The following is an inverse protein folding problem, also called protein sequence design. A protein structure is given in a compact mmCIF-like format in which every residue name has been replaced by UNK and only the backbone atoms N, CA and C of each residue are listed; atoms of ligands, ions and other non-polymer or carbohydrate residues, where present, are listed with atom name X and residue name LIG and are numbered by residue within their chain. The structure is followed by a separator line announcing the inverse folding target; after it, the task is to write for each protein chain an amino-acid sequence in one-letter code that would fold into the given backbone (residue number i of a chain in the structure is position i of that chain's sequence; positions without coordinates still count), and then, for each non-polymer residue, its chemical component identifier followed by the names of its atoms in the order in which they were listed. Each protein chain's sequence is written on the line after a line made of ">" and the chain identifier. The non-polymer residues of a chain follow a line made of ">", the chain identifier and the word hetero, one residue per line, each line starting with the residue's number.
data_IF_529009720148
#
_entry.id   IF_529009720148
#
_cell.length_a   1.000
_cell.length_b   1.000
_cell.length_c   1.000
_cell.angle_alpha   90.00
_cell.angle_beta   90.00
_cell.angle_gamma   90.00
#
_symmetry.space_group_name_H-M   'P 1'
#
loop_
_entity.id
_entity.type
_entity.pdbx_description
1 polymer ?
#
# COMPACT_ATOMS: atom_id res chain seq x y z
N UNK A 1 -25.91 -21.80 15.70
CA UNK A 1 -24.24 -22.06 15.62
C UNK A 1 -23.54 -20.77 16.90
N UNK A 2 -23.12 -21.32 17.97
CA UNK A 2 -22.20 -20.46 18.87
C UNK A 2 -21.11 -19.86 18.12
N UNK A 3 -20.69 -18.77 18.08
CA UNK A 3 -19.21 -18.31 17.40
C UNK A 3 -18.25 -18.89 18.31
N UNK A 4 -16.85 -18.94 17.38
CA UNK A 4 -15.97 -19.77 17.80
C UNK A 4 -15.70 -18.74 19.21
N UNK A 5 -14.50 -19.52 20.15
CA UNK A 5 -13.32 -19.34 21.07
C UNK A 5 -12.61 -18.63 20.21
N UNK A 6 -11.80 -17.36 20.74
CA UNK A 6 -11.38 -17.09 20.42
C UNK A 6 -9.58 -17.38 21.52
N UNK A 7 -8.51 -18.56 20.73
CA UNK A 7 -7.26 -18.84 21.86
C UNK A 7 -6.89 -17.01 22.62
N UNK A 8 -5.84 -17.54 23.52
CA UNK A 8 -5.29 -16.45 24.24
C UNK A 8 -4.40 -15.95 23.17
N UNK A 9 -4.48 -14.51 23.16
CA UNK A 9 -3.39 -14.10 22.32
C UNK A 9 -3.61 -13.87 20.97
N UNK A 10 -4.77 -14.05 20.44
CA UNK A 10 -4.80 -14.00 19.45
C UNK A 10 -5.98 -12.69 19.33
N UNK A 11 -5.61 -11.79 17.48
CA UNK A 11 -6.18 -10.55 17.73
C UNK A 11 -6.85 -10.89 16.38
N UNK A 12 -8.49 -10.34 16.57
CA UNK A 12 -8.97 -9.73 15.12
C UNK A 12 -8.33 -9.34 13.87
N UNK A 13 -8.69 -9.42 13.19
CA UNK A 13 -8.51 -8.69 11.71
C UNK A 13 -8.24 -7.19 11.86
N UNK A 14 -9.12 -6.76 12.89
CA UNK A 14 -9.73 -5.38 13.02
C UNK A 14 -8.67 -4.45 14.01
N UNK A 15 -8.17 -6.06 15.11
CA UNK A 15 -7.64 -5.11 15.70
C UNK A 15 -5.94 -5.40 15.20
N UNK A 16 -5.54 -6.35 14.33
CA UNK A 16 -4.36 -6.20 13.65
C UNK A 16 -4.38 -5.12 12.42
N UNK A 17 -5.40 -4.81 12.24
CA UNK A 17 -5.86 -3.21 11.43
C UNK A 17 -5.22 -2.40 12.12
N UNK A 18 -5.73 -2.16 13.40
CA UNK A 18 -5.46 -0.78 14.23
C UNK A 18 -4.31 -0.53 14.73
N UNK A 19 -3.46 -1.88 15.11
CA UNK A 19 -2.16 -1.94 15.47
C UNK A 19 -1.13 -1.19 14.15
N UNK A 20 -1.57 -1.96 12.98
CA UNK A 20 -0.75 -1.78 12.04
C UNK A 20 -0.95 0.22 12.21
N UNK A 21 -1.97 0.39 11.38
CA UNK A 21 -2.30 2.13 11.61
C UNK A 21 -1.77 3.05 12.82
N UNK A 22 -1.62 2.47 14.21
CA UNK A 22 -0.90 3.01 14.85
C UNK A 22 0.76 2.98 14.58
N UNK A 23 1.06 2.49 13.68
CA UNK A 23 2.90 2.74 13.76
C UNK A 23 3.00 3.28 12.42
N UNK A 24 2.27 3.47 11.77
CA UNK A 24 2.11 4.22 10.07
C UNK A 24 1.57 5.65 10.15
N UNK A 25 1.77 6.51 8.96
CA UNK A 25 0.88 7.21 8.89
C UNK A 25 0.32 7.27 7.47
N UNK A 26 -1.07 7.73 7.53
CA UNK A 26 -1.61 7.65 6.65
C UNK A 26 -2.44 9.17 5.81
N UNK A 27 -2.48 8.43 4.76
CA UNK A 27 -2.46 10.20 3.75
C UNK A 27 -3.91 9.75 2.92
N UNK A 28 -4.29 11.13 2.63
CA UNK A 28 -5.48 11.56 1.93
C UNK A 28 -5.03 10.90 0.26
N UNK A 29 -6.02 11.25 -0.36
CA UNK A 29 -6.11 10.96 -1.98
C UNK A 29 -4.87 12.07 -2.24
N UNK A 30 -5.54 13.20 -1.75
CA UNK A 30 -4.58 14.50 -2.33
C UNK A 30 -3.37 14.94 -1.59
N UNK A 31 -3.38 14.43 -0.25
CA UNK A 31 -1.87 14.27 0.13
C UNK A 31 -1.44 13.75 -0.54
N UNK A 32 -1.72 12.20 -0.70
CA UNK A 32 -0.80 11.48 -1.63
C UNK A 32 -0.08 11.85 -2.85
N UNK A 33 -1.09 12.61 -3.75
CA UNK A 33 -0.99 12.95 -4.94
C UNK A 33 0.10 14.14 -5.15
N UNK A 34 0.13 14.86 -3.97
CA UNK A 34 1.25 16.19 -3.70
C UNK A 34 2.48 15.67 -3.38
N UNK A 35 2.35 14.66 -2.52
CA UNK A 35 3.53 13.85 -2.08
C UNK A 35 4.55 13.29 -3.67
N UNK A 36 3.54 12.61 -4.28
CA UNK A 36 3.82 12.11 -5.57
C UNK A 36 4.67 13.30 -6.06
N UNK A 37 4.18 13.93 -6.51
CA UNK A 37 4.60 15.03 -7.31
C UNK A 37 6.16 15.76 -7.00
N UNK A 38 6.09 15.64 -5.25
CA UNK A 38 7.49 15.80 -4.61
C UNK A 38 8.70 14.82 -4.39
N UNK A 39 8.04 13.48 -5.19
CA UNK A 39 8.80 12.64 -5.44
C UNK A 39 9.08 10.96 -4.93
N UNK A 40 7.41 11.06 -4.14
CA UNK A 40 6.98 9.71 -3.56
C UNK A 40 6.77 8.76 -4.37
N UNK A 41 6.89 7.59 -3.69
CA UNK A 41 6.93 6.20 -4.56
C UNK A 41 5.26 5.81 -4.14
N UNK A 42 4.48 5.88 -4.94
CA UNK A 42 3.43 5.05 -4.99
C UNK A 42 3.13 4.10 -5.49
N UNK A 43 2.84 2.45 -4.30
CA UNK A 43 3.17 1.19 -4.82
C UNK A 43 1.77 1.12 -4.92
N UNK A 44 0.82 0.38 -5.88
CA UNK A 44 -0.08 -0.55 -5.87
C UNK A 44 0.05 -1.91 -5.85
N UNK A 45 -0.55 -2.23 -4.68
CA UNK A 45 -0.29 -3.60 -4.60
C UNK A 45 -1.40 -4.58 -4.73
N UNK A 46 -2.29 -4.65 -5.56
CA UNK A 46 -3.89 -5.12 -6.06
C UNK A 46 -3.66 -6.04 -6.96
N UNK A 47 -4.06 -7.20 -6.93
CA UNK A 47 -4.23 -8.39 -8.15
C UNK A 47 -4.31 -7.36 -9.72
N UNK A 48 -3.85 -7.92 -10.12
CA UNK A 48 -3.37 -7.84 -11.46
C UNK A 48 -5.43 -7.59 -12.07
N UNK A 49 -6.53 -8.80 -12.01
CA UNK A 49 -7.64 -8.68 -12.23
C UNK A 49 -8.40 -7.20 -11.87
N UNK A 50 -8.09 -7.61 -10.98
CA UNK A 50 -8.79 -5.86 -9.86
C UNK A 50 -8.23 -4.76 -10.33
N UNK A 51 -7.02 -4.62 -10.57
CA UNK A 51 -6.67 -3.57 -11.15
C UNK A 51 -7.26 -3.11 -13.03
N UNK A 52 -7.35 -4.12 -13.12
CA UNK A 52 -8.08 -4.05 -14.61
C UNK A 52 -9.39 -3.80 -14.96
N UNK A 53 -10.24 -4.31 -13.55
CA UNK A 53 -11.78 -3.82 -13.46
C UNK A 53 -12.11 -2.04 -13.00
N UNK A 54 -11.18 -2.26 -12.28
CA UNK A 54 -11.32 -0.41 -11.34
C UNK A 54 -10.43 0.41 -11.96
N UNK A 55 -9.12 0.08 -12.76
CA UNK A 55 -8.32 1.16 -13.00
C UNK A 55 -7.33 1.49 -12.38
N UNK A 56 -6.29 2.13 -12.69
CA UNK A 56 -4.87 2.17 -12.42
C UNK A 56 -4.65 4.00 -12.19
N UNK A 57 -3.34 3.88 -11.16
CA UNK A 57 -3.12 5.59 -11.33
C UNK A 57 -1.77 5.40 -11.95
N UNK A 58 -1.99 6.71 -12.91
CA UNK A 58 -0.65 6.53 -13.87
C UNK A 58 0.69 7.22 -12.93
N UNK A 59 1.56 6.22 -13.44
CA UNK A 59 2.68 6.34 -12.69
C UNK A 59 3.26 5.57 -11.14
N UNK A 60 1.84 4.61 -11.04
CA UNK A 60 2.13 3.56 -9.95
C UNK A 60 3.15 2.55 -10.05
N UNK A 61 4.02 1.64 -9.22
CA UNK A 61 4.55 0.70 -9.17
C UNK A 61 4.18 -0.26 -9.10
N UNK A 62 3.82 -1.03 -9.65
CA UNK A 62 3.06 -2.84 -9.49
C UNK A 62 3.79 -3.55 -9.22
N UNK A 63 3.27 -3.75 -7.69
CA UNK A 63 4.12 -4.69 -6.84
C UNK A 63 3.12 -5.63 -6.09
N UNK A 64 2.78 -7.18 -6.68
CA UNK A 64 1.98 -7.35 -5.87
C UNK A 64 2.22 -7.74 -4.21
N UNK A 65 1.06 -8.49 -3.55
CA UNK A 65 1.28 -8.04 -1.99
C UNK A 65 2.46 -9.09 -1.31
N UNK A 66 2.49 -10.36 -2.29
CA UNK A 66 3.19 -11.45 -1.82
C UNK A 66 4.47 -11.38 -1.75
N UNK A 67 5.36 -9.96 -2.82
CA UNK A 67 6.72 -9.68 -2.84
C UNK A 67 7.18 -8.61 -2.32
N UNK A 68 5.99 -7.76 -1.86
CA UNK A 68 6.41 -6.27 -1.60
C UNK A 68 7.57 -6.40 -0.99
N UNK A 69 7.79 -6.89 0.26
CA UNK A 69 8.66 -7.01 1.17
C UNK A 69 10.04 -6.90 0.38
N UNK A 70 10.41 -8.15 -0.64
CA UNK A 70 11.16 -8.35 -1.66
C UNK A 70 11.60 -7.43 -2.20
N UNK A 71 10.49 -6.92 -2.48
CA UNK A 71 10.41 -5.68 -3.83
C UNK A 71 11.44 -4.40 -3.30
N UNK A 72 10.82 -4.49 -2.06
CA UNK A 72 11.55 -2.24 -1.84
C UNK A 72 12.05 -2.84 -0.37
N UNK A 73 12.76 -3.79 0.09
CA UNK A 73 13.93 -4.34 1.38
C UNK A 73 15.44 -3.83 0.78
N UNK A 74 15.93 -2.43 0.70
CA UNK A 74 16.97 -2.16 0.31
C UNK A 74 18.29 -2.90 -0.12
N UNK A 75 18.66 -4.52 1.06
CA UNK A 75 18.82 -5.23 0.97
C UNK A 75 18.97 -6.41 0.11
N UNK A 76 17.51 -6.64 -0.39
CA UNK A 76 17.27 -7.63 -0.85
C UNK A 76 17.74 -7.87 -2.77
N UNK A 77 18.41 -8.55 -2.83
CA UNK A 77 18.23 -9.20 -4.50
C UNK A 77 17.39 -9.14 -5.44
N UNK A 78 16.48 -9.07 -5.04
CA UNK A 78 14.70 -8.72 -5.23
C UNK A 78 14.38 -7.25 -5.54
N UNK A 79 15.26 -6.44 -5.06
CA UNK A 79 14.62 -5.40 -4.83
C UNK A 79 14.49 -4.21 -6.31
N UNK A 80 13.41 -3.64 -6.51
CA UNK A 80 13.28 -2.82 -7.28
C UNK A 80 14.87 -1.93 -7.49
N UNK A 81 14.68 -1.19 -9.02
CA UNK A 81 15.63 0.14 -9.02
C UNK A 81 15.32 1.54 -8.02
N UNK A 82 13.65 1.74 -7.69
CA UNK A 82 13.61 2.57 -7.27
C UNK A 82 14.11 2.43 -5.54
N UNK A 83 14.03 1.02 -4.88
CA UNK A 83 14.44 0.98 -3.32
C UNK A 83 16.19 1.07 -3.32
N UNK A 84 16.60 2.29 -3.49
CA UNK A 84 17.60 2.85 -3.27
C UNK A 84 17.96 3.06 -1.91
N UNK A 85 17.54 2.85 -0.78
CA UNK A 85 17.55 2.87 0.52
C UNK A 85 16.67 3.22 1.46
N UNK A 86 16.92 3.68 2.83
CA UNK A 86 15.92 3.45 3.78
C UNK A 86 15.09 4.74 3.83
N UNK A 87 15.67 5.67 2.92
CA UNK A 87 15.22 7.45 3.36
C UNK A 87 13.89 7.15 2.09
N UNK A 88 13.96 6.20 1.13
CA UNK A 88 12.62 6.44 0.19
C UNK A 88 11.16 6.54 1.08
N UNK A 89 10.55 7.71 0.31
CA UNK A 89 9.05 7.82 0.61
C UNK A 89 8.12 7.00 0.13
N UNK A 90 7.51 5.92 0.59
CA UNK A 90 6.66 5.13 0.30
C UNK A 90 5.50 4.65 0.42
N UNK A 91 4.28 5.11 -0.09
CA UNK A 91 2.94 5.25 -0.36
C UNK A 91 2.15 3.81 -1.11
N UNK A 92 1.39 3.33 0.11
CA UNK A 92 1.03 1.57 -0.28
C UNK A 92 -0.55 2.17 -0.49
N UNK A 93 -0.69 1.69 -2.09
CA UNK A 93 -2.32 2.08 -2.43
C UNK A 93 -2.69 0.14 -2.88
N UNK A 94 -4.13 0.24 -2.01
CA UNK A 94 -5.03 -1.14 -2.34
C UNK A 94 -6.28 -0.40 -2.96
N UNK A 95 -7.56 -0.93 -2.81
CA UNK A 95 -8.41 -1.06 -3.30
C UNK A 95 -9.80 0.10 -2.53
N UNK A 96 -9.22 -0.54 -1.27
CA UNK A 96 -10.72 0.51 -0.13
C UNK A 96 -9.48 0.70 0.59
N UNK A 97 -8.11 0.23 1.69
CA UNK A 97 -7.30 1.11 1.98
C UNK A 97 -7.36 0.23 3.37
N UNK A 98 -7.76 -1.33 3.50
CA UNK A 98 -7.13 -1.99 3.99
C UNK A 98 -6.00 -3.07 4.10
N UNK A 99 -5.77 -3.80 3.27
CA UNK A 99 -4.87 -3.75 3.16
C UNK A 99 -3.57 -3.56 3.37
N UNK A 100 -3.31 -2.28 2.71
CA UNK A 100 -2.27 -1.39 2.29
C UNK A 100 -1.69 -0.81 3.65
N UNK A 101 -2.50 -1.08 4.89
CA UNK A 101 -1.86 -0.61 6.13
C UNK A 101 -1.02 -1.55 6.25
N UNK A 102 -1.68 -2.80 6.46
CA UNK A 102 -0.96 -4.05 6.72
C UNK A 102 0.58 -4.27 6.05
N UNK A 103 0.35 -3.72 4.47
CA UNK A 103 1.84 -3.63 3.75
C UNK A 103 2.54 -2.50 4.51
N UNK A 104 2.34 -1.25 4.36
CA UNK A 104 2.54 -0.07 4.70
C UNK A 104 3.84 -0.48 6.26
N UNK A 105 2.81 -1.15 7.11
CA UNK A 105 3.52 -1.71 8.46
C UNK A 105 4.75 -2.67 8.16
N UNK A 106 4.31 -3.80 7.15
CA UNK A 106 5.26 -4.37 6.92
C UNK A 106 6.88 -3.64 6.03
N UNK A 107 6.68 -3.07 5.47
CA UNK A 107 7.45 -1.85 5.10
C UNK A 107 8.27 -1.12 5.84
N UNK A 108 7.50 -0.59 7.07
CA UNK A 108 8.07 0.05 8.12
C UNK A 108 9.21 -0.96 9.34
N UNK A 109 8.36 -2.11 9.33
CA UNK A 109 9.19 -3.36 9.77
C UNK A 109 10.42 -3.13 9.28
N UNK A 110 10.77 -3.46 8.02
CA UNK A 110 12.24 -3.16 7.39
C UNK A 110 13.41 -2.20 7.35
N UNK A 111 12.56 -1.00 8.07
CA UNK A 111 13.68 -0.01 8.24
C UNK A 111 12.98 1.37 7.49
N UNK A 112 12.00 1.18 6.10
CA UNK A 112 11.21 2.07 5.81
C UNK A 112 10.55 3.19 6.61
N UNK A 113 11.14 3.88 7.20
CA UNK A 113 10.33 5.17 8.21
C UNK A 113 9.45 5.85 7.86
N UNK A 114 9.34 6.29 6.61
CA UNK A 114 8.93 7.00 5.53
C UNK A 114 7.88 6.48 4.86
N UNK A 115 7.15 5.48 5.27
CA UNK A 115 5.64 4.42 4.34
C UNK A 115 5.11 5.28 4.81
N UNK A 116 3.78 5.02 4.65
CA UNK A 116 2.28 5.31 4.21
C UNK A 116 1.29 5.00 3.53
N UNK A 117 0.16 4.65 4.00
CA UNK A 117 -0.86 4.30 2.75
C UNK A 117 -2.05 5.05 2.70
N UNK A 118 -2.60 4.69 1.24
CA UNK A 118 -3.90 5.96 1.11
C UNK A 118 -5.09 5.59 2.02
N UNK A 119 -5.49 6.15 2.61
CA UNK A 119 -6.80 6.39 3.42
C UNK A 119 -8.07 5.94 2.27
N UNK A 120 -8.95 5.24 2.10
CA UNK A 120 -9.60 4.62 1.55
C UNK A 120 -9.28 4.23 0.06
N UNK A 121 -8.04 4.04 -0.23
CA UNK A 121 -6.67 3.48 -1.35
C UNK A 121 -7.61 3.87 -2.55
N UNK A 122 -7.76 3.11 -3.57
CA UNK A 122 -8.14 3.70 -5.05
C UNK A 122 -9.37 4.15 -4.94
N UNK A 123 -10.49 3.32 -4.54
CA UNK A 123 -11.71 3.93 -4.03
C UNK A 123 -11.96 5.74 -4.27
N UNK A 124 -11.14 5.88 -2.63
CA UNK A 124 -11.22 7.14 -2.85
C UNK A 124 -10.55 8.48 -3.15
N UNK A 125 -9.51 7.71 -4.35
CA UNK A 125 -8.49 8.54 -4.98
C UNK A 125 -9.16 8.89 -6.78
N UNK A 126 -10.25 7.81 -7.15
CA UNK A 126 -10.71 8.07 -8.18
C UNK A 126 -11.85 8.93 -8.01
N UNK A 127 -12.81 8.31 -6.47
CA UNK A 127 -13.60 9.79 -6.31
C UNK A 127 -13.30 10.73 -6.04
N UNK A 128 -11.89 11.24 -5.65
CA UNK A 128 -11.55 12.66 -5.35
C UNK A 128 -11.30 13.12 -7.12
N UNK A 129 -11.37 12.34 -7.65
CA UNK A 129 -11.47 13.06 -8.94
C UNK A 129 -10.35 13.09 -9.66
N UNK A 130 -8.94 12.49 -9.18
CA UNK A 130 -7.49 12.48 -9.18
C UNK A 130 -7.41 11.26 -10.96
N UNK A 131 -6.01 11.47 -11.11
CA UNK A 131 -5.61 11.12 -12.70
C UNK A 131 -5.68 9.39 -12.14
N UNK A 132 -6.51 8.70 -13.62
CA UNK A 132 -6.76 7.49 -13.34
C UNK A 132 -7.10 6.86 -14.65
N UNK A 133 -6.20 5.88 -15.04
CA UNK A 133 -6.02 5.03 -16.42
C UNK A 133 -6.90 3.97 -16.41
N UNK A 134 -8.16 3.86 -17.41
CA UNK A 134 -9.13 3.27 -17.48
C UNK A 134 -8.83 1.94 -18.33
N UNK A 135 -7.82 1.98 -19.08
CA UNK A 135 -7.23 1.14 -19.81
C UNK A 135 -6.01 0.84 -18.93
N UNK A 136 -5.71 -0.53 -18.37
CA UNK A 136 -4.11 -0.73 -17.66
C UNK A 136 -3.69 -1.85 -18.35
N UNK A 137 -2.31 -1.42 -18.56
CA UNK A 137 -1.17 -2.48 -19.31
C UNK A 137 -1.05 -3.24 -18.92
N UNK A 138 -0.50 -4.64 -19.13
CA UNK A 138 -0.15 -5.32 -18.60
C UNK A 138 0.96 -4.89 -18.07
N UNK A 139 1.22 -5.43 -16.64
CA UNK A 139 2.52 -5.30 -15.73
C UNK A 139 3.51 -5.89 -16.08
#
# INVERSE_FOLDING_TARGET
>A
MSAPTRPDGARSIDELLAEARGRIARVSPEEAAARIADGALLVDTRPAAQRAREGAVPGALVVERNVLEWRFDPLSDARLPEATGYDVEVIVLCSEGYSSSLAADSLRALGLARTSDVIGGFQAWAEAGLPVLREVPAA
#
